data_IF_973885057848
#
_entry.id   IF_973885057848
#
_cell.length_a   1.000
_cell.length_b   1.000
_cell.length_c   1.000
_cell.angle_alpha   90.00
_cell.angle_beta   90.00
_cell.angle_gamma   90.00
#
_symmetry.space_group_name_H-M   'P 1'
#
loop_
_entity.id
_entity.type
_entity.pdbx_description
1 polymer ?
#
# COMPACT_ATOMS: atom_id res chain seq x y z
N UNK A 1 -22.65 24.79 17.59
CA UNK A 1 -22.87 26.49 18.21
C UNK A 1 -24.07 27.08 17.16
N UNK A 2 -24.93 26.09 16.29
CA UNK A 2 -25.59 26.44 15.26
C UNK A 2 -25.35 27.57 14.65
N UNK A 3 -24.29 28.00 13.85
CA UNK A 3 -24.18 29.09 13.22
C UNK A 3 -23.72 27.82 11.58
N UNK A 4 -24.21 28.90 10.51
CA UNK A 4 -24.33 28.09 9.16
C UNK A 4 -22.89 28.64 9.12
N UNK A 5 -22.34 27.28 8.54
CA UNK A 5 -21.07 27.43 8.13
C UNK A 5 -21.34 27.10 6.38
N UNK A 6 -20.51 28.49 5.71
CA UNK A 6 -20.80 27.92 4.05
C UNK A 6 -19.51 27.95 3.58
N UNK A 7 -19.60 26.14 2.66
CA UNK A 7 -18.29 26.26 2.54
C UNK A 7 -18.29 25.67 1.00
N UNK A 8 -17.17 26.15 0.19
CA UNK A 8 -16.79 26.31 -0.85
C UNK A 8 -17.26 24.43 -1.89
N UNK A 9 -17.92 24.66 -2.63
CA UNK A 9 -18.54 23.07 -3.25
C UNK A 9 -17.30 22.92 -4.10
N UNK A 10 -16.68 21.57 -3.92
CA UNK A 10 -15.95 20.97 -5.00
C UNK A 10 -16.51 19.89 -5.89
N UNK A 11 -16.66 20.66 -7.04
CA UNK A 11 -17.19 19.39 -8.28
C UNK A 11 -16.27 17.74 -8.63
N UNK A 12 -16.51 17.19 -7.92
CA UNK A 12 -15.74 15.39 -8.19
C UNK A 12 -16.65 15.36 -9.62
N UNK A 13 -15.88 15.64 -10.63
CA UNK A 13 -15.72 14.91 -11.60
C UNK A 13 -15.54 13.31 -11.99
N UNK A 14 -16.20 12.29 -11.52
CA UNK A 14 -16.16 11.30 -12.10
C UNK A 14 -17.64 10.89 -13.22
N UNK A 15 -16.21 10.02 -13.69
CA UNK A 15 -17.36 10.07 -15.15
C UNK A 15 -18.38 8.39 -14.84
N UNK A 16 -19.11 8.71 -15.33
CA UNK A 16 -20.32 8.08 -15.41
C UNK A 16 -19.86 6.19 -16.10
N UNK A 17 -18.62 6.27 -16.96
CA UNK A 17 -17.67 5.22 -17.58
C UNK A 17 -16.79 4.34 -15.99
N UNK A 18 -16.53 5.27 -15.57
CA UNK A 18 -15.53 4.52 -14.68
C UNK A 18 -16.20 3.74 -12.87
N UNK A 19 -17.54 4.30 -12.77
CA UNK A 19 -18.85 3.41 -11.86
C UNK A 19 -19.17 2.37 -12.55
N UNK A 20 -19.03 2.26 -14.31
CA UNK A 20 -19.20 0.54 -15.21
C UNK A 20 -18.56 -0.42 -14.70
N UNK A 21 -18.98 -1.23 -15.23
CA UNK A 21 -18.31 -2.93 -15.13
C UNK A 21 -17.29 -2.56 -16.16
N UNK A 22 -17.64 -2.01 -17.80
CA UNK A 22 -17.17 -2.28 -19.01
C UNK A 22 -16.99 -3.62 -19.64
N UNK A 23 -18.31 -4.21 -19.17
CA UNK A 23 -18.40 -5.69 -20.35
C UNK A 23 -17.67 -7.11 -18.67
N UNK A 24 -16.84 -6.67 -18.12
CA UNK A 24 -16.82 -7.24 -16.72
C UNK A 24 -17.94 -8.17 -15.90
N UNK A 25 -17.28 -9.32 -15.36
CA UNK A 25 -18.33 -9.73 -14.72
C UNK A 25 -18.36 -9.09 -13.23
N UNK A 26 -17.50 -9.19 -12.83
CA UNK A 26 -17.39 -7.87 -11.00
C UNK A 26 -16.49 -6.75 -11.43
N UNK A 27 -16.80 -6.15 -10.32
CA UNK A 27 -16.04 -4.81 -10.53
C UNK A 27 -14.30 -5.08 -10.19
N UNK A 28 -14.19 -6.34 -9.12
CA UNK A 28 -12.91 -6.55 -9.09
C UNK A 28 -11.49 -7.30 -10.29
N UNK A 29 -12.86 -7.96 -11.06
CA UNK A 29 -12.05 -8.49 -12.37
C UNK A 29 -12.02 -6.99 -13.22
N UNK A 30 -12.65 -6.11 -13.75
CA UNK A 30 -11.77 -4.79 -14.06
C UNK A 30 -10.91 -4.24 -12.92
N UNK A 31 -10.86 -4.32 -11.89
CA UNK A 31 -9.92 -3.34 -11.02
C UNK A 31 -8.33 -3.82 -10.70
N UNK A 32 -8.86 -5.51 -11.45
CA UNK A 32 -7.31 -6.13 -11.71
C UNK A 32 -6.39 -5.88 -13.35
N UNK A 33 -7.66 -5.76 -14.26
CA UNK A 33 -6.82 -5.18 -15.15
C UNK A 33 -6.60 -3.61 -15.36
N UNK A 34 -7.09 -2.86 -14.27
CA UNK A 34 -6.58 -1.68 -14.53
C UNK A 34 -5.62 -1.51 -13.97
N UNK A 35 -4.67 -1.94 -13.01
CA UNK A 35 -3.66 -2.05 -12.45
C UNK A 35 -2.61 -1.49 -13.44
N UNK A 36 -2.23 -1.69 -14.63
CA UNK A 36 -0.96 -0.78 -15.45
C UNK A 36 -1.63 0.55 -15.44
N UNK A 37 -2.27 0.89 -15.93
CA UNK A 37 -2.76 1.77 -15.87
C UNK A 37 -2.72 2.63 -14.52
N UNK A 38 -3.34 2.21 -13.51
CA UNK A 38 -3.49 2.83 -12.56
C UNK A 38 -1.98 3.07 -11.52
N UNK A 39 -1.30 2.09 -12.06
CA UNK A 39 0.67 2.26 -11.66
C UNK A 39 1.22 3.30 -12.66
N UNK A 40 0.86 3.38 -13.93
CA UNK A 40 1.33 4.76 -14.37
C UNK A 40 0.56 5.91 -14.22
N UNK A 41 -0.52 5.86 -13.39
CA UNK A 41 -1.09 7.32 -13.18
C UNK A 41 -0.49 7.55 -11.72
N UNK A 42 -0.23 6.60 -11.49
CA UNK A 42 0.58 6.88 -9.82
C UNK A 42 2.11 7.34 -10.36
N UNK A 43 2.57 6.94 -10.82
CA UNK A 43 4.40 7.57 -11.03
C UNK A 43 4.12 8.90 -11.81
N UNK A 44 3.06 9.23 -12.56
CA UNK A 44 3.04 10.07 -13.71
C UNK A 44 3.17 11.87 -13.07
N UNK A 45 4.36 12.57 -13.49
CA UNK A 45 4.68 13.87 -13.35
C UNK A 45 5.53 13.84 -12.33
N UNK A 46 6.00 12.16 -11.57
CA UNK A 46 7.04 12.68 -10.09
C UNK A 46 7.99 12.35 -9.98
N UNK A 47 8.68 11.36 -11.65
CA UNK A 47 10.14 11.26 -11.65
C UNK A 47 10.37 11.54 -13.17
N UNK A 48 11.81 12.20 -13.26
CA UNK A 48 12.54 12.66 -14.67
C UNK A 48 13.65 12.08 -14.18
N UNK A 49 14.82 11.43 -15.86
CA UNK A 49 15.55 11.28 -15.64
C UNK A 49 16.14 10.41 -14.45
N UNK A 50 15.70 9.29 -14.44
CA UNK A 50 15.73 8.49 -13.16
C UNK A 50 15.59 8.55 -12.20
N UNK A 51 15.02 9.62 -11.80
CA UNK A 51 15.49 10.48 -10.15
C UNK A 51 13.87 10.94 -10.16
N UNK A 52 13.21 10.58 -8.33
CA UNK A 52 12.62 10.92 -8.21
C UNK A 52 12.26 12.47 -8.15
N UNK A 53 11.58 13.56 -8.74
CA UNK A 53 11.18 14.86 -8.41
C UNK A 53 11.00 15.38 -6.93
N UNK A 54 11.57 16.70 -7.01
CA UNK A 54 11.63 17.32 -5.39
C UNK A 54 9.80 18.04 -4.99
N UNK A 55 9.90 17.58 -4.04
CA UNK A 55 8.25 17.59 -2.82
C UNK A 55 7.43 17.24 -3.43
N UNK A 56 7.50 16.24 -4.08
CA UNK A 56 6.54 15.19 -5.10
C UNK A 56 5.14 15.18 -3.36
N UNK A 57 5.81 15.22 -2.10
CA UNK A 57 4.74 14.71 -1.04
C UNK A 57 3.88 15.98 -0.64
N UNK A 58 4.51 17.21 -1.21
CA UNK A 58 4.18 18.74 -0.82
C UNK A 58 5.42 19.40 -0.60
N UNK A 59 5.01 20.90 -0.47
CA UNK A 59 6.03 21.97 -0.69
C UNK A 59 6.95 21.65 1.03
N UNK A 60 8.27 21.06 0.96
CA UNK A 60 9.01 21.28 1.85
C UNK A 60 9.12 20.02 2.58
N UNK A 61 9.16 18.85 1.66
CA UNK A 61 8.70 17.89 2.26
C UNK A 61 10.33 17.17 1.56
N UNK A 62 11.32 17.50 1.09
CA UNK A 62 12.06 17.13 0.67
C UNK A 62 13.48 18.03 1.85
N UNK A 63 13.30 18.99 2.16
CA UNK A 63 13.97 19.66 3.12
C UNK A 63 13.88 18.70 4.49
N UNK A 64 12.57 18.82 4.68
CA UNK A 64 12.28 17.70 6.22
C UNK A 64 12.83 16.73 6.35
N UNK A 65 12.44 15.61 4.94
CA UNK A 65 13.04 14.28 4.89
C UNK A 65 14.70 13.68 4.87
N UNK A 66 15.20 14.66 5.03
CA UNK A 66 16.97 14.79 5.23
C UNK A 66 16.80 14.73 6.86
N UNK A 67 16.17 14.79 7.60
CA UNK A 67 16.24 14.62 9.31
C UNK A 67 15.65 13.11 9.41
N UNK A 68 14.41 12.74 9.06
CA UNK A 68 14.42 10.84 9.05
C UNK A 68 15.52 10.19 9.52
N UNK A 69 15.45 9.68 10.84
CA UNK A 69 16.20 8.37 10.95
C UNK A 69 15.35 7.18 11.68
N UNK A 70 14.05 7.01 11.10
CA UNK A 70 13.01 6.22 11.83
C UNK A 70 11.77 6.26 10.30
N UNK A 71 11.33 5.27 10.35
CA UNK A 71 9.67 5.41 9.83
C UNK A 71 8.89 4.81 11.02
N UNK A 72 7.54 5.34 11.31
CA UNK A 72 5.93 4.94 11.93
C UNK A 72 5.35 4.59 10.68
N UNK A 73 4.99 3.24 10.44
CA UNK A 73 4.07 3.33 9.36
C UNK A 73 2.69 2.27 10.08
N UNK A 74 1.59 3.74 10.27
CA UNK A 74 0.24 2.88 10.47
C UNK A 74 -1.19 2.50 9.82
N UNK A 75 -1.24 1.53 9.32
CA UNK A 75 -2.29 1.14 8.51
C UNK A 75 -3.48 -0.02 9.26
N UNK A 76 -4.42 -0.08 8.17
CA UNK A 76 -5.29 -1.56 8.08
C UNK A 76 -5.31 -2.56 7.15
N UNK A 77 -5.11 -3.72 7.53
CA UNK A 77 -5.55 -4.50 6.32
C UNK A 77 -4.57 -4.59 5.24
N UNK A 78 -5.31 -4.66 3.44
CA UNK A 78 -4.15 -4.22 2.71
C UNK A 78 -2.90 -3.19 2.25
N UNK A 79 -3.75 -2.11 3.42
CA UNK A 79 -2.65 -1.02 3.02
C UNK A 79 -1.24 -1.49 4.06
N UNK A 80 -1.89 -2.35 5.04
CA UNK A 80 -0.54 -2.77 6.12
C UNK A 80 0.13 -3.79 5.38
N UNK A 81 -0.17 -4.30 4.62
CA UNK A 81 0.62 -5.45 4.12
C UNK A 81 1.50 -4.55 2.97
N UNK A 82 0.77 -3.24 2.09
CA UNK A 82 1.56 -2.63 1.48
C UNK A 82 2.72 -1.92 2.34
N UNK A 83 2.71 -1.68 3.39
CA UNK A 83 4.02 -0.77 3.94
C UNK A 83 4.73 -1.84 4.74
N UNK A 84 4.21 -3.34 5.10
CA UNK A 84 4.83 -4.28 5.14
C UNK A 84 5.99 -4.82 4.22
N UNK A 85 5.49 -4.87 3.12
CA UNK A 85 6.47 -5.35 1.56
C UNK A 85 7.34 -4.43 1.00
N UNK A 86 7.16 -2.79 1.16
CA UNK A 86 7.95 -2.21 1.00
C UNK A 86 8.62 -1.90 2.20
N UNK A 87 8.94 -1.61 3.46
CA UNK A 87 10.31 -2.30 4.20
C UNK A 87 11.41 -1.97 4.18
N UNK A 88 11.25 -3.49 3.24
CA UNK A 88 12.86 -3.44 2.37
C UNK A 88 13.10 -2.41 2.01
N UNK A 89 12.43 -1.78 1.25
CA UNK A 89 13.41 -0.68 -0.18
C UNK A 89 13.93 0.27 0.90
N UNK A 90 12.68 1.00 2.14
CA UNK A 90 13.25 1.74 3.43
C UNK A 90 14.76 1.03 4.17
N UNK A 91 14.72 -0.22 4.22
CA UNK A 91 15.76 -0.17 4.95
C UNK A 91 17.18 -0.12 3.83
N UNK A 92 16.72 -0.73 2.48
CA UNK A 92 18.22 -0.75 1.65
C UNK A 92 18.16 0.90 1.02
N UNK A 93 17.26 1.64 0.73
CA UNK A 93 17.83 2.97 -0.36
C UNK A 93 17.97 3.97 0.84
N UNK A 94 17.19 3.68 2.11
CA UNK A 94 17.11 5.07 3.22
C UNK A 94 18.05 4.73 3.83
N UNK A 95 18.50 3.71 4.28
CA UNK A 95 19.01 3.40 5.45
C UNK A 95 18.56 3.37 6.43
N UNK A 96 16.93 3.24 6.41
CA UNK A 96 16.00 3.60 8.19
C UNK A 96 15.20 2.52 8.30
N UNK A 97 15.59 2.20 9.54
CA UNK A 97 14.66 1.35 10.45
C UNK A 97 12.91 1.45 10.59
N UNK A 98 12.21 0.75 10.10
CA UNK A 98 10.72 1.11 9.95
C UNK A 98 9.99 -0.29 10.84
N UNK A 99 8.94 1.00 11.19
CA UNK A 99 8.09 0.32 12.70
C UNK A 99 6.39 0.10 11.86
N UNK A 100 6.23 -0.73 12.09
CA UNK A 100 4.93 -1.18 11.51
C UNK A 100 3.32 -1.61 12.59
N UNK A 101 2.67 -0.97 12.77
CA UNK A 101 1.56 -1.20 13.32
C UNK A 101 0.34 -1.54 12.58
N UNK A 102 -0.71 -2.04 13.10
CA UNK A 102 -2.22 -1.80 12.71
C UNK A 102 -2.58 -0.99 13.58
N UNK A 103 -3.28 0.18 12.45
CA UNK A 103 -3.48 1.07 13.25
C UNK A 103 -4.74 1.17 14.67
N UNK A 104 -5.90 -0.07 14.39
CA UNK A 104 -6.60 -0.40 15.38
C UNK A 104 -5.73 -0.88 16.75
N UNK A 105 -4.46 -1.13 16.76
CA UNK A 105 -3.78 -1.57 18.00
C UNK A 105 -2.43 -0.51 18.27
N UNK A 106 -2.45 0.29 17.76
CA UNK A 106 -1.43 1.70 17.63
C UNK A 106 -2.18 2.70 18.76
N UNK A 107 -2.92 2.94 18.29
CA UNK A 107 -3.82 3.93 19.31
C UNK A 107 -3.47 3.60 20.81
N UNK A 108 -3.98 2.06 21.14
CA UNK A 108 -4.07 1.95 22.38
C UNK A 108 -2.98 1.58 23.10
N UNK A 109 -1.74 1.48 22.27
CA UNK A 109 -0.34 1.12 22.52
C UNK A 109 0.29 1.69 23.66
N UNK A 110 0.04 3.38 23.51
CA UNK A 110 0.90 4.62 23.88
C UNK A 110 2.00 4.34 23.84
N UNK A 111 2.77 4.03 22.49
CA UNK A 111 4.51 3.83 21.74
C UNK A 111 5.08 5.09 22.43
N UNK A 112 6.30 4.69 22.52
CA UNK A 112 7.25 5.57 22.71
C UNK A 112 7.70 5.85 21.41
N UNK A 113 7.79 7.86 21.07
CA UNK A 113 8.19 8.28 19.81
C UNK A 113 9.43 9.30 20.04
N UNK A 114 10.38 9.01 19.13
CA UNK A 114 11.16 10.22 18.50
C UNK A 114 10.99 11.27 17.71
N UNK A 115 11.41 11.93 17.91
CA UNK A 115 11.50 13.48 17.71
C UNK A 115 11.86 13.28 15.93
N UNK A 116 13.11 12.42 15.71
CA UNK A 116 13.20 12.32 14.31
C UNK A 116 12.33 10.79 13.55
N UNK A 117 11.50 10.48 13.61
CA UNK A 117 10.82 9.58 13.43
C UNK A 117 9.31 9.98 12.22
N UNK A 118 9.56 9.90 11.22
CA UNK A 118 8.37 9.92 10.07
C UNK A 118 6.90 9.36 10.40
N UNK A 119 6.10 9.83 10.79
CA UNK A 119 4.70 8.79 10.79
C UNK A 119 4.30 8.92 9.53
N UNK A 120 3.85 7.73 9.58
CA UNK A 120 3.15 7.50 7.27
C UNK A 120 1.99 6.65 7.72
N UNK A 121 0.95 7.49 7.20
CA UNK A 121 -0.41 6.79 7.17
C UNK A 121 -0.43 6.30 5.67
N UNK A 122 -1.32 4.74 5.62
CA UNK A 122 -1.36 4.78 4.46
C UNK A 122 -3.02 4.03 4.62
N UNK A 123 -4.03 4.85 3.50
CA UNK A 123 -5.36 4.14 3.19
C UNK A 123 -5.84 4.68 2.28
N UNK A 124 -6.50 3.41 1.47
CA UNK A 124 -7.53 3.91 0.00
C UNK A 124 -7.96 5.13 0.19
N UNK A 125 -9.09 4.97 1.04
CA UNK A 125 -10.42 6.57 1.37
C UNK A 125 -9.58 7.31 1.61
N UNK A 126 -8.73 7.35 2.63
CA UNK A 126 -8.17 8.21 3.54
C UNK A 126 -9.13 8.42 4.86
N UNK A 127 -10.06 7.63 4.94
CA UNK A 127 -11.22 7.92 6.33
C UNK A 127 -11.05 6.75 6.88
N UNK A 128 -10.35 5.86 6.91
CA UNK A 128 -10.05 4.63 7.97
C UNK A 128 -10.35 5.18 8.84
N UNK A 129 -11.43 4.74 9.95
CA UNK A 129 -11.52 5.50 11.73
C UNK A 129 -10.38 4.94 12.76
N UNK A 130 -9.73 4.20 12.38
CA UNK A 130 -8.70 3.23 12.85
C UNK A 130 -7.22 4.32 12.72
N UNK A 131 -6.96 4.28 11.20
CA UNK A 131 -5.79 4.91 10.34
C UNK A 131 -6.31 6.60 11.07
N UNK A 132 -7.46 6.86 10.96
CA UNK A 132 -7.51 8.94 11.31
C UNK A 132 -7.57 8.74 12.95
N UNK A 133 -7.72 7.73 13.75
CA UNK A 133 -7.24 8.00 15.15
C UNK A 133 -5.98 7.82 15.54
N UNK A 134 -5.23 7.13 14.88
CA UNK A 134 -3.46 6.95 15.21
C UNK A 134 -3.22 8.45 14.32
N UNK A 135 -3.31 8.54 13.35
CA UNK A 135 -3.10 9.90 13.06
C UNK A 135 -2.98 11.28 13.97
N UNK A 136 -4.54 11.46 14.48
CA UNK A 136 -4.58 12.12 15.57
C UNK A 136 -3.95 12.62 16.69
N UNK A 137 -3.90 10.66 17.27
CA UNK A 137 -3.01 10.45 17.92
C UNK A 137 -1.19 10.82 17.76
N UNK A 138 -0.99 10.99 16.84
CA UNK A 138 0.75 11.51 16.47
C UNK A 138 0.61 12.89 16.05
N UNK A 139 -0.49 13.80 15.71
CA UNK A 139 -0.54 15.02 16.13
C UNK A 139 0.07 15.35 17.62
N UNK A 140 -0.12 15.12 18.57
CA UNK A 140 -0.26 15.48 20.26
C UNK A 140 0.98 15.11 20.05
N UNK A 141 2.04 14.21 19.54
CA UNK A 141 3.07 13.42 19.97
C UNK A 141 4.42 13.88 18.71
N UNK A 142 5.78 13.94 19.40
CA UNK A 142 6.65 14.66 18.94
C UNK A 142 7.64 14.21 17.55
N UNK A 143 6.72 13.90 16.47
CA UNK A 143 6.39 13.40 15.60
C UNK A 143 7.96 14.58 14.45
N UNK A 144 8.62 13.99 13.42
CA UNK A 144 9.34 15.05 12.41
C UNK A 144 8.63 15.08 11.62
N UNK A 145 6.68 14.46 11.29
CA UNK A 145 5.73 15.48 10.73
C UNK A 145 5.28 14.05 10.39
N UNK A 146 3.81 14.33 9.27
CA UNK A 146 2.78 13.09 9.09
C UNK A 146 2.98 13.02 7.72
N UNK A 147 3.34 11.65 6.91
CA UNK A 147 2.74 11.64 5.66
C UNK A 147 1.63 10.81 6.03
N UNK A 148 0.46 11.17 4.70
CA UNK A 148 -0.56 10.74 4.23
C UNK A 148 0.01 10.16 2.90
N UNK A 149 -0.47 8.41 2.92
CA UNK A 149 -0.68 8.20 1.41
C UNK A 149 -2.15 7.53 1.34
N UNK A 150 -3.03 8.50 -0.07
CA UNK A 150 -4.15 8.11 -0.25
C UNK A 150 -4.55 7.72 -1.30
N UNK A 151 -5.85 7.64 -2.25
CA UNK A 151 -6.50 7.94 -3.20
C UNK A 151 -7.60 9.15 -3.92
N UNK A 152 -8.40 9.44 -2.38
CA UNK A 152 -8.87 10.27 -2.41
C UNK A 152 -8.53 11.62 -1.77
N UNK A 153 -8.15 12.90 -3.02
CA UNK A 153 -7.94 14.08 -2.35
C UNK A 153 -8.01 15.05 -1.49
N UNK A 154 -9.92 14.66 -0.94
CA UNK A 154 -10.63 15.56 -0.58
C UNK A 154 -10.83 15.08 0.88
N UNK A 155 -9.77 13.97 1.20
CA UNK A 155 -10.18 12.74 2.14
C UNK A 155 -9.81 13.48 4.12
N UNK A 156 -10.13 13.21 4.90
CA UNK A 156 -9.34 13.94 6.25
C UNK A 156 -8.18 13.60 6.13
N UNK A 157 -7.64 12.48 6.04
CA UNK A 157 -5.94 12.21 6.08
C UNK A 157 -5.12 12.90 5.15
N UNK A 158 -5.76 13.47 4.46
CA UNK A 158 -5.52 14.21 3.31
C UNK A 158 -5.17 15.58 3.67
N UNK A 159 -6.35 15.88 4.46
CA UNK A 159 -6.26 17.38 4.91
C UNK A 159 -5.35 17.79 6.37
N UNK A 160 -5.36 16.72 7.26
CA UNK A 160 -4.68 16.92 8.24
C UNK A 160 -3.28 16.08 8.33
N UNK A 161 -2.71 15.96 7.51
CA UNK A 161 -1.48 15.87 7.30
C UNK A 161 -0.04 16.98 6.80
N UNK A 162 0.57 17.07 7.31
CA UNK A 162 1.95 17.66 7.17
C UNK A 162 1.96 17.57 5.20
N UNK A 163 2.63 16.56 4.90
CA UNK A 163 2.69 16.02 3.70
C UNK A 163 1.55 14.72 2.88
N UNK A 164 1.39 14.71 2.02
CA UNK A 164 0.52 13.40 1.03
C UNK A 164 1.02 13.53 -0.12
N UNK A 165 0.80 12.27 -0.49
CA UNK A 165 0.73 11.36 -2.19
C UNK A 165 -0.80 10.59 -2.76
N UNK A 166 -1.49 11.39 -3.80
CA UNK A 166 -2.51 10.39 -3.87
C UNK A 166 -1.86 9.12 -4.90
N UNK A 167 -2.38 7.85 -4.89
CA UNK A 167 -2.60 7.10 -5.86
C UNK A 167 -2.58 7.14 -7.03
N UNK A 168 -4.10 8.10 -7.60
CA UNK A 168 -4.50 8.08 -8.85
C UNK A 168 -5.26 6.92 -9.30
N UNK A 169 -5.36 6.29 -8.57
CA UNK A 169 -5.42 4.43 -8.92
C UNK A 169 -7.06 4.81 -9.64
N UNK A 170 -7.96 5.86 -9.56
CA UNK A 170 -9.16 5.70 -9.80
C UNK A 170 -10.06 5.41 -8.93
N UNK A 171 -11.52 5.44 -8.94
CA UNK A 171 -12.58 4.68 -8.32
C UNK A 171 -12.06 3.07 -8.00
N UNK A 172 -12.43 2.57 -6.88
CA UNK A 172 -12.00 1.06 -6.49
C UNK A 172 -13.46 0.84 -5.20
N UNK A 173 -14.41 0.07 -6.63
CA UNK A 173 -15.58 -0.24 -6.24
C UNK A 173 -15.94 -1.66 -5.39
N UNK A 174 -15.14 -2.31 -5.65
CA UNK A 174 -14.78 -4.10 -5.49
C UNK A 174 -14.03 -3.63 -3.69
N UNK A 175 -15.03 -4.66 -3.18
CA UNK A 175 -15.18 -4.71 -1.89
C UNK A 175 -13.65 -5.62 -1.29
N UNK A 176 -12.92 -6.27 -2.15
CA UNK A 176 -11.89 -6.35 -2.08
C UNK A 176 -10.47 -5.72 -2.90
N UNK A 177 -9.86 -4.96 -2.03
CA UNK A 177 -8.77 -4.36 -2.82
C UNK A 177 -7.82 -5.18 -3.51
N UNK A 178 -7.83 -4.61 -5.12
CA UNK A 178 -6.68 -4.56 -5.57
C UNK A 178 -5.90 -3.78 -6.49
N UNK A 179 -5.77 -2.70 -7.64
CA UNK A 179 -5.04 -1.80 -8.10
C UNK A 179 -4.80 -0.58 -6.85
N UNK A 180 -5.80 -0.57 -5.35
CA UNK A 180 -5.24 -0.14 -4.50
C UNK A 180 -3.53 -0.19 -4.18
N UNK A 181 -3.62 -1.60 -4.18
CA UNK A 181 -2.48 -2.21 -3.53
C UNK A 181 -1.51 -1.97 -4.06
N UNK A 182 -1.50 -1.88 -5.48
CA UNK A 182 -0.66 -2.01 -6.25
C UNK A 182 -0.11 -0.55 -6.45
N UNK A 183 -1.01 0.40 -6.23
CA UNK A 183 -0.42 1.93 -6.76
C UNK A 183 0.15 2.88 -5.36
N UNK A 184 -0.51 1.90 -4.28
CA UNK A 184 0.42 2.47 -2.90
C UNK A 184 1.49 2.02 -2.46
N UNK A 185 2.27 0.39 -3.25
CA UNK A 185 3.42 -0.31 -3.36
C UNK A 185 4.15 1.14 -4.18
N UNK A 186 3.95 1.56 -5.24
CA UNK A 186 4.10 2.86 -6.18
C UNK A 186 4.35 3.91 -5.56
N UNK A 187 4.02 4.09 -5.14
CA UNK A 187 3.69 5.33 -3.48
C UNK A 187 4.64 5.36 -2.58
N UNK A 188 4.90 4.16 -1.91
CA UNK A 188 5.77 3.85 -0.84
C UNK A 188 7.31 3.62 -1.59
N UNK A 189 7.40 3.48 -2.42
CA UNK A 189 8.75 3.20 -3.32
C UNK A 189 9.02 4.84 -3.96
N UNK A 190 8.42 5.74 -4.20
CA UNK A 190 8.59 6.97 -4.63
C UNK A 190 9.02 7.21 -3.13
N UNK A 191 8.30 6.94 -1.81
CA UNK A 191 8.51 7.83 -0.91
C UNK A 191 9.92 7.37 -0.37
N UNK A 192 10.08 6.19 -0.46
CA UNK A 192 11.39 5.55 -0.10
C UNK A 192 12.33 6.41 -1.16
N UNK A 193 12.32 6.55 -2.62
CA UNK A 193 13.43 6.95 -2.98
C UNK A 193 13.35 8.81 -2.32
N UNK A 194 12.30 9.14 -2.27
CA UNK A 194 12.11 10.54 -2.19
C UNK A 194 13.27 11.02 -0.80
N UNK A 195 13.15 9.98 -0.04
CA UNK A 195 13.44 10.15 1.63
C UNK A 195 15.29 9.62 0.70
N UNK A 196 15.66 9.19 0.14
CA UNK A 196 17.27 8.49 -0.02
C UNK A 196 17.84 9.78 -0.89
N UNK A 197 16.92 10.34 -1.62
CA UNK A 197 17.55 11.27 -2.30
C UNK A 197 17.76 12.71 -1.72
N UNK A 198 16.88 13.01 -0.78
CA UNK A 198 17.03 14.25 0.56
C UNK A 198 18.00 13.76 1.36
N UNK A 199 18.57 12.89 1.42
CA UNK A 199 19.42 12.22 2.68
C UNK A 199 20.73 12.05 1.40
N UNK A 200 20.76 12.39 0.28
CA UNK A 200 21.81 12.08 -0.84
C UNK A 200 22.26 10.90 -0.60
N UNK A 201 21.96 9.36 -0.49
CA UNK A 201 22.53 8.56 -0.72
C UNK A 201 21.80 7.65 -1.44
N UNK A 202 22.52 6.15 -1.86
CA UNK A 202 22.25 5.52 -2.71
C UNK A 202 21.42 5.77 -3.97
N UNK A 203 21.95 6.72 -4.57
CA UNK A 203 21.56 7.41 -5.94
C UNK A 203 21.60 5.89 -7.26
N UNK A 204 22.25 5.09 -7.18
CA UNK A 204 22.25 4.43 -8.54
C UNK A 204 21.45 3.12 -7.74
N UNK A 205 21.11 2.92 -6.71
CA UNK A 205 20.21 1.74 -6.64
C UNK A 205 18.79 2.54 -6.42
N UNK A 206 18.76 3.87 -6.55
CA UNK A 206 17.09 4.94 -6.46
C UNK A 206 17.08 5.02 -8.13
N UNK A 207 17.91 5.11 -8.70
CA UNK A 207 18.06 4.95 -10.41
C UNK A 207 17.51 3.79 -10.59
N UNK A 208 18.02 2.46 -10.65
CA UNK A 208 17.56 1.40 -10.85
C UNK A 208 16.07 0.99 -10.19
N UNK A 209 15.91 1.46 -8.98
CA UNK A 209 14.44 0.96 -8.31
C UNK A 209 13.55 2.04 -9.20
N UNK A 210 13.28 3.37 -9.76
CA UNK A 210 12.86 4.17 -10.17
C UNK A 210 12.80 3.72 -12.09
N UNK A 211 13.73 2.93 -12.40
CA UNK A 211 13.22 2.59 -14.03
C UNK A 211 12.98 0.97 -13.74
N UNK A 212 13.34 0.73 -12.47
CA UNK A 212 12.05 -0.80 -12.08
C UNK A 212 11.01 -0.37 -12.05
N UNK A 213 10.45 0.78 -11.15
CA UNK A 213 8.77 1.03 -11.27
C UNK A 213 8.32 1.31 -12.14
N UNK A 214 8.98 2.50 -13.31
CA UNK A 214 8.31 2.61 -14.71
C UNK A 214 8.52 1.82 -15.53
N UNK A 215 9.27 0.65 -15.42
CA UNK A 215 8.67 -0.84 -16.39
C UNK A 215 7.39 -1.72 -15.81
N UNK A 216 7.32 -1.48 -14.31
CA UNK A 216 5.90 -2.15 -13.67
C UNK A 216 4.78 -2.34 -14.52
N UNK A 217 4.09 -1.41 -14.92
CA UNK A 217 2.85 -1.46 -15.56
C UNK A 217 2.79 -2.20 -16.73
N UNK A 218 3.80 -2.64 -17.60
CA UNK A 218 4.19 -3.54 -18.75
C UNK A 218 4.90 -4.71 -17.98
N UNK A 219 5.01 -5.08 -16.83
CA UNK A 219 5.24 -6.28 -16.47
C UNK A 219 4.23 -7.15 -15.84
N UNK A 220 3.33 -6.08 -15.63
CA UNK A 220 1.91 -6.42 -14.61
C UNK A 220 0.98 -6.94 -15.96
N UNK A 221 1.40 -5.88 -16.98
CA UNK A 221 0.16 -6.22 -18.23
C UNK A 221 0.75 -8.20 -19.10
N UNK A 222 1.94 -8.04 -18.77
CA UNK A 222 2.36 -9.62 -19.26
C UNK A 222 1.92 -10.36 -18.52
N UNK A 223 2.18 -10.37 -16.85
CA UNK A 223 1.61 -11.18 -15.74
C UNK A 223 0.02 -11.90 -16.44
N UNK A 224 -0.66 -11.28 -16.70
CA UNK A 224 -2.32 -11.30 -17.62
C UNK A 224 -2.08 -12.56 -18.37
N UNK A 225 -1.28 -12.80 -18.83
CA UNK A 225 -0.94 -13.64 -20.17
C UNK A 225 -1.15 -15.28 -18.84
N UNK A 226 -0.87 -15.52 -17.70
CA UNK A 226 -0.78 -16.16 -16.67
C UNK A 226 -2.18 -17.00 -16.69
N UNK A 227 -3.32 -16.65 -16.97
CA UNK A 227 -4.82 -16.67 -16.82
C UNK A 227 -5.52 -17.86 -16.75
N UNK A 228 -4.66 -18.51 -18.36
CA UNK A 228 -4.90 -19.93 -18.31
C UNK A 228 -4.54 -21.12 -17.34
N UNK A 229 -3.32 -20.83 -16.81
CA UNK A 229 -2.45 -21.78 -16.11
C UNK A 229 -3.10 -21.13 -14.09
N UNK A 230 -3.36 -19.87 -14.25
CA UNK A 230 -3.93 -20.16 -13.03
C UNK A 230 -5.10 -20.57 -12.75
N UNK A 231 -6.20 -20.48 -13.84
CA UNK A 231 -7.78 -21.30 -13.81
C UNK A 231 -7.92 -22.89 -13.66
N UNK A 232 -6.62 -23.20 -14.21
CA UNK A 232 -5.88 -24.92 -14.36
C UNK A 232 -5.61 -25.02 -12.61
N UNK A 233 -4.68 -24.17 -11.66
CA UNK A 233 -4.59 -24.42 -10.56
C UNK A 233 -6.05 -24.28 -9.64
N UNK A 234 -6.79 -23.20 -9.70
CA UNK A 234 -8.47 -23.17 -9.31
C UNK A 234 -8.98 -24.45 -9.64
N UNK A 235 -8.98 -24.89 -10.37
CA UNK A 235 -9.98 -26.18 -10.54
C UNK A 235 -9.66 -27.08 -9.61
N UNK A 236 -8.40 -27.37 -9.32
CA UNK A 236 -7.28 -28.14 -8.58
C UNK A 236 -7.86 -27.93 -6.83
N UNK A 237 -7.83 -26.59 -6.54
CA UNK A 237 -8.14 -25.85 -5.30
C UNK A 237 -9.28 -25.60 -4.96
N UNK A 238 -10.37 -25.18 -5.47
CA UNK A 238 -12.16 -25.02 -5.43
C UNK A 238 -12.96 -25.72 -4.42
N UNK A 239 -12.53 -26.82 -4.32
CA UNK A 239 -13.32 -27.99 -3.76
C UNK A 239 -12.97 -27.93 -2.01
N UNK A 240 -11.79 -26.85 -1.71
CA UNK A 240 -10.66 -27.26 -0.64
C UNK A 240 -11.41 -25.87 0.60
N UNK A 241 -11.68 -26.35 1.75
CA UNK A 241 -11.63 -25.61 2.87
C UNK A 241 -10.88 -24.33 3.52
N UNK A 242 -10.20 -24.75 3.20
CA UNK A 242 -8.29 -24.34 3.93
C UNK A 242 -7.43 -23.93 3.30
N UNK A 243 -6.87 -23.23 2.83
CA UNK A 243 -5.57 -22.69 2.14
C UNK A 243 -4.32 -22.30 3.42
N UNK A 244 -3.12 -22.54 2.58
CA UNK A 244 -1.81 -22.07 3.15
C UNK A 244 -1.31 -21.15 2.32
N UNK A 245 -0.71 -19.77 2.32
CA UNK A 245 0.32 -18.91 2.03
C UNK A 245 1.62 -18.74 2.30
N UNK A 246 2.68 -19.08 1.53
CA UNK A 246 3.81 -19.27 2.04
C UNK A 246 4.94 -18.16 1.54
N UNK A 247 5.80 -17.14 2.08
CA UNK A 247 6.33 -16.28 1.49
C UNK A 247 7.81 -16.71 2.57
N UNK A 248 8.78 -15.70 1.76
CA UNK A 248 10.02 -15.42 2.10
C UNK A 248 10.47 -13.96 2.40
N UNK A 249 11.07 -13.75 3.00
CA UNK A 249 11.31 -11.69 3.10
C UNK A 249 10.25 -11.02 2.60
N UNK A 250 10.18 -9.95 1.34
CA UNK A 250 8.96 -9.79 0.86
C UNK A 250 7.85 -10.39 0.38
N UNK A 251 8.21 -11.66 0.01
CA UNK A 251 7.07 -12.19 -0.18
C UNK A 251 6.37 -13.20 0.71
N UNK A 252 6.47 -12.86 2.21
CA UNK A 252 5.82 -13.33 3.12
C UNK A 252 4.55 -12.44 3.27
N UNK A 253 5.07 -10.62 2.96
CA UNK A 253 4.05 -9.86 3.33
C UNK A 253 2.72 -10.13 2.16
N UNK A 254 3.27 -10.28 0.76
CA UNK A 254 2.66 -10.45 -0.22
C UNK A 254 1.63 -11.71 -0.12
N UNK A 255 2.17 -12.82 0.29
CA UNK A 255 1.58 -13.99 0.48
C UNK A 255 0.22 -13.66 2.56
N UNK A 256 0.92 -12.73 2.98
CA UNK A 256 -0.27 -12.13 3.86
C UNK A 256 -1.38 -11.40 3.00
N UNK A 257 -1.38 -10.79 1.92
CA UNK A 257 -2.21 -10.10 1.08
C UNK A 257 -3.27 -11.04 0.18
N UNK A 258 -2.22 -11.88 -0.56
CA UNK A 258 -3.02 -13.32 -0.85
C UNK A 258 -3.73 -13.86 -0.30
N UNK A 259 -3.56 -14.32 1.28
CA UNK A 259 -4.57 -14.81 1.94
C UNK A 259 -5.51 -14.06 2.22
N UNK A 260 -5.18 -12.97 2.37
CA UNK A 260 -6.48 -11.65 3.08
C UNK A 260 -7.47 -11.99 1.70
N UNK A 261 -7.04 -11.81 0.17
CA UNK A 261 -7.84 -11.52 -1.30
C UNK A 261 -8.42 -12.90 -0.84
N UNK A 262 -7.84 -13.97 -0.84
CA UNK A 262 -8.63 -15.44 -1.37
C UNK A 262 -10.27 -15.71 0.14
N UNK A 263 -9.72 -15.00 1.34
CA UNK A 263 -10.56 -15.06 2.31
C UNK A 263 -11.22 -13.85 1.85
N UNK A 264 -11.55 -12.95 1.73
CA UNK A 264 -12.87 -12.23 1.06
C UNK A 264 -13.38 -12.38 0.22
N UNK A 265 -12.72 -13.19 -0.84
CA UNK A 265 -13.13 -13.53 -2.17
C UNK A 265 -14.27 -14.85 -1.81
N UNK A 266 -13.68 -15.41 -1.33
CA UNK A 266 -14.06 -17.27 -0.98
C UNK A 266 -14.56 -17.81 0.05
N UNK A 267 -14.55 -16.91 1.06
CA UNK A 267 -14.86 -17.64 2.34
C UNK A 267 -14.56 -18.50 2.50
N UNK A 268 -13.22 -19.04 1.91
CA UNK A 268 -12.26 -20.38 2.56
C UNK A 268 -11.27 -19.86 3.65
N UNK A 269 -11.28 -20.43 4.34
CA UNK A 269 -10.14 -20.28 5.57
C UNK A 269 -8.67 -20.49 4.74
N UNK A 270 -7.69 -19.04 4.93
CA UNK A 270 -6.61 -19.03 4.97
C UNK A 270 -5.68 -18.41 5.16
N UNK A 271 -4.71 -18.80 5.48
CA UNK A 271 -3.73 -18.07 6.69
C UNK A 271 -2.26 -17.80 6.12
N UNK A 272 -1.19 -16.99 6.39
CA UNK A 272 0.19 -17.36 5.36
C UNK A 272 1.07 -17.31 6.53
N UNK A 273 2.01 -17.76 6.21
CA UNK A 273 3.07 -17.60 7.15
C UNK A 273 4.64 -17.80 6.40
N UNK A 274 5.76 -17.17 7.20
CA UNK A 274 7.27 -17.54 6.99
C UNK A 274 7.23 -18.54 6.58
N UNK A 275 8.20 -19.07 5.38
CA UNK A 275 8.09 -20.06 5.02
C UNK A 275 8.90 -20.72 5.85
N UNK A 276 9.87 -20.41 5.95
CA UNK A 276 10.94 -20.93 7.72
C UNK A 276 10.33 -21.54 9.01
N UNK A 277 8.99 -20.55 8.77
CA UNK A 277 8.47 -20.72 10.38
C UNK A 277 7.55 -22.19 9.93
N UNK A 278 6.88 -22.97 8.70
CA UNK A 278 6.01 -24.22 8.27
C UNK A 278 6.89 -24.98 9.44
N UNK A 279 7.87 -25.17 9.89
CA UNK A 279 8.68 -26.59 10.75
C UNK A 279 7.84 -26.12 12.01
N UNK A 280 7.74 -25.01 11.77
CA UNK A 280 7.28 -24.75 13.83
C UNK A 280 5.98 -24.79 14.50
N UNK A 281 5.34 -25.73 13.94
CA UNK A 281 3.26 -25.52 14.03
C UNK A 281 2.94 -25.65 13.00
N UNK A 282 2.82 -25.00 12.20
CA UNK A 282 1.73 -25.07 10.87
C UNK A 282 2.01 -26.20 10.12
N UNK A 283 2.70 -26.76 10.02
CA UNK A 283 3.18 -28.61 9.54
C UNK A 283 1.82 -29.23 9.83
N UNK A 284 1.27 -29.33 10.66
CA UNK A 284 0.77 -30.11 11.24
C UNK A 284 -0.43 -30.10 10.68
N UNK A 285 -0.89 -28.62 10.29
CA UNK A 285 -2.33 -28.64 9.06
C UNK A 285 -2.23 -28.89 7.68
N UNK A 286 -0.95 -29.47 7.37
CA UNK A 286 -0.70 -29.73 6.11
C UNK A 286 -1.18 -30.87 5.56
N UNK A 287 -1.99 -31.45 4.78
CA UNK A 287 -2.66 -33.01 4.35
C UNK A 287 -3.33 -32.22 2.46
N UNK A 288 -3.55 -34.05 2.29
CA UNK A 288 -4.24 -33.44 0.75
C UNK A 288 -5.67 -32.62 0.33
N UNK A 289 -5.78 -32.00 1.45
CA UNK A 289 -7.28 -31.25 1.75
C UNK A 289 -6.57 -29.57 2.05
N UNK A 290 -5.62 -29.38 1.91
CA UNK A 290 -4.72 -27.89 2.41
C UNK A 290 -4.11 -28.06 1.70
N UNK A 291 -4.47 -27.04 0.91
CA UNK A 291 -3.33 -26.80 -0.66
C UNK A 291 -2.15 -25.53 0.19
N UNK A 292 -1.21 -25.64 -0.51
CA UNK A 292 0.15 -24.86 0.31
C UNK A 292 0.63 -23.93 -1.20
N UNK A 293 0.01 -22.40 -1.19
CA UNK A 293 0.32 -21.75 -2.40
C UNK A 293 1.85 -20.59 -2.20
#
# INVERSE_FOLDING_TARGET
NGEALSREETIIDTSVKEASKDGYKHFMEKEIYEQPQAIANAIEGRTADGEVLDNIFGLGSSEAFKGVKRIQFVACGTSLHAAKTARKWFEELCETPCYIDFASEYRYRNPLVEDDTLFVCISQSGETADTMAALNYAKDEKYLGIVTICNVPTSTMARESDWKIFTNAGPEIGVASTKAFTTQLAALLLLACSISKSKNINKDKRADAINDLLNTPSLVKESFGLKSHIDEIVEKIADKKNALYLGRGVYFSVAQEGALKFKEITYIHAEAYPAGELKHGPLALVDEMTPVV
#
